data_IF_126797736061
#
_entry.id   IF_126797736061
#
_cell.length_a   1.000
_cell.length_b   1.000
_cell.length_c   1.000
_cell.angle_alpha   90.00
_cell.angle_beta   90.00
_cell.angle_gamma   90.00
#
_symmetry.space_group_name_H-M   'P 1'
#
loop_
_entity.id
_entity.type
_entity.pdbx_description
1 polymer ?
#
# COMPACT_ATOMS: atom_id res chain seq x y z
N UNK A 1 13.45 -12.41 -28.96
CA UNK A 1 11.83 -12.46 -28.10
C UNK A 1 11.29 -11.34 -27.92
N UNK A 2 11.94 -10.78 -26.18
CA UNK A 2 11.84 -9.63 -25.72
C UNK A 2 11.65 -8.25 -26.76
N UNK A 3 13.32 -8.46 -27.28
CA UNK A 3 13.43 -7.35 -28.28
C UNK A 3 12.21 -7.22 -29.78
N UNK A 4 11.88 -8.34 -30.05
CA UNK A 4 10.74 -8.28 -31.03
C UNK A 4 9.70 -7.99 -30.87
N UNK A 5 9.18 -8.34 -29.41
CA UNK A 5 7.89 -8.39 -28.75
C UNK A 5 7.39 -6.39 -28.46
N UNK A 6 8.29 -5.94 -28.15
CA UNK A 6 8.39 -4.74 -27.22
C UNK A 6 9.40 -3.59 -27.82
N UNK A 7 10.07 -4.12 -28.70
CA UNK A 7 10.89 -2.61 -29.46
C UNK A 7 10.30 -2.59 -31.10
N UNK A 8 9.16 -3.10 -31.40
CA UNK A 8 9.13 -2.98 -32.75
C UNK A 8 9.39 -1.23 -33.67
N UNK A 9 9.56 -0.45 -33.00
CA UNK A 9 8.76 1.04 -33.47
C UNK A 9 10.88 1.25 -33.24
N UNK A 10 10.95 1.98 -34.51
CA UNK A 10 12.60 2.74 -34.81
C UNK A 10 12.68 3.60 -33.42
N UNK A 11 13.80 3.97 -33.20
CA UNK A 11 13.83 4.96 -31.77
C UNK A 11 13.94 6.22 -32.21
N UNK A 12 14.21 6.87 -33.66
CA UNK A 12 13.91 7.85 -34.27
C UNK A 12 12.32 8.05 -34.26
N UNK A 13 11.90 7.73 -34.68
CA UNK A 13 9.95 7.57 -34.52
C UNK A 13 9.44 7.47 -32.86
N UNK A 14 10.34 6.22 -32.19
CA UNK A 14 9.61 6.63 -31.01
C UNK A 14 9.60 7.97 -30.05
N UNK A 15 10.86 8.80 -30.43
CA UNK A 15 11.12 9.69 -29.97
C UNK A 15 10.26 10.91 -30.49
N UNK A 16 9.88 10.79 -32.04
CA UNK A 16 9.21 11.79 -32.53
C UNK A 16 7.77 12.35 -31.87
N UNK A 17 7.08 10.29 -32.27
CA UNK A 17 5.75 10.04 -31.12
C UNK A 17 5.96 10.73 -29.55
N UNK A 18 7.21 10.17 -29.10
CA UNK A 18 7.00 10.73 -27.63
C UNK A 18 7.12 12.32 -27.37
N UNK A 19 7.53 13.21 -28.44
CA UNK A 19 7.05 14.43 -28.24
C UNK A 19 6.21 15.06 -29.02
N UNK A 20 5.56 14.37 -30.06
CA UNK A 20 3.99 14.30 -30.46
C UNK A 20 3.11 14.66 -29.16
N UNK A 21 3.34 13.88 -28.16
CA UNK A 21 2.24 13.42 -26.87
C UNK A 21 2.73 14.29 -25.58
N UNK A 22 3.87 15.05 -26.02
CA UNK A 22 3.94 15.82 -24.69
C UNK A 22 3.03 16.48 -24.39
N UNK A 23 2.78 17.81 -25.53
CA UNK A 23 1.47 18.58 -24.92
C UNK A 23 0.03 18.06 -24.93
N UNK A 24 -0.37 17.25 -25.35
CA UNK A 24 -1.56 16.32 -25.05
C UNK A 24 -1.68 15.78 -23.14
N UNK A 25 0.11 15.43 -23.34
CA UNK A 25 0.33 14.75 -21.61
C UNK A 25 0.30 15.59 -20.64
N UNK A 26 1.11 17.01 -20.82
CA UNK A 26 1.42 17.96 -19.87
C UNK A 26 -0.33 18.87 -19.61
N UNK A 27 -1.12 18.84 -20.97
CA UNK A 27 -2.30 19.10 -20.55
C UNK A 27 -3.40 18.58 -20.03
N UNK A 28 -3.39 17.25 -19.94
CA UNK A 28 -3.99 16.27 -19.27
C UNK A 28 -3.50 16.42 -17.75
N UNK A 29 -2.16 16.51 -17.42
CA UNK A 29 -1.34 16.88 -16.14
C UNK A 29 -2.23 18.02 -15.71
N UNK A 30 -2.29 19.15 -15.94
CA UNK A 30 -3.05 20.58 -15.77
C UNK A 30 -4.34 20.26 -15.30
N UNK A 31 -4.63 19.57 -16.22
CA UNK A 31 -6.14 19.39 -15.97
C UNK A 31 -6.49 18.43 -14.73
N UNK A 32 -5.92 17.32 -14.31
CA UNK A 32 -6.28 16.62 -13.56
C UNK A 32 -5.65 17.04 -12.20
N UNK A 33 -4.41 18.32 -12.09
CA UNK A 33 -4.24 19.07 -10.95
C UNK A 33 -5.33 20.14 -10.43
N UNK A 34 -6.28 20.92 -11.80
CA UNK A 34 -6.72 21.51 -11.57
C UNK A 34 -8.28 21.29 -10.84
N UNK A 35 -8.50 20.03 -11.30
CA UNK A 35 -9.68 19.19 -10.82
C UNK A 35 -9.38 18.83 -9.19
N UNK A 36 -8.40 18.24 -8.58
CA UNK A 36 -8.38 18.31 -7.88
C UNK A 36 -8.10 19.22 -6.59
N UNK A 37 -7.58 20.64 -7.24
CA UNK A 37 -7.62 21.71 -6.46
C UNK A 37 -9.04 22.01 -5.93
N UNK A 38 -10.38 22.13 -7.61
CA UNK A 38 -11.35 22.48 -7.08
C UNK A 38 -12.00 21.24 -6.16
N UNK A 39 -11.76 20.23 -6.46
CA UNK A 39 -12.24 19.15 -5.67
C UNK A 39 -12.28 19.34 -4.30
N UNK A 40 -10.89 19.82 -3.78
CA UNK A 40 -10.60 19.86 -2.22
C UNK A 40 -11.00 20.98 -1.97
N UNK A 41 -11.19 22.30 -2.88
CA UNK A 41 -12.16 23.28 -2.19
C UNK A 41 -13.26 23.31 -2.00
N UNK A 42 -14.18 22.44 -2.71
CA UNK A 42 -15.52 22.31 -2.46
C UNK A 42 -15.97 21.25 -1.70
N UNK A 43 -14.51 20.42 -1.23
CA UNK A 43 -15.00 19.75 0.10
C UNK A 43 -15.09 20.52 1.17
N UNK A 44 -13.76 21.48 1.20
CA UNK A 44 -13.48 22.25 2.39
C UNK A 44 -14.26 23.29 2.40
N UNK A 45 -15.30 23.62 1.35
CA UNK A 45 -16.54 24.29 1.40
C UNK A 45 -17.54 23.70 2.62
N UNK A 46 -17.63 22.09 2.03
CA UNK A 46 -18.75 22.07 2.56
C UNK A 46 -18.64 21.20 3.70
N UNK A 47 -17.36 21.38 4.10
CA UNK A 47 -16.98 20.52 5.67
C UNK A 47 -17.26 18.70 5.43
N UNK A 48 -16.62 18.41 4.20
CA UNK A 48 -17.00 16.72 3.42
C UNK A 48 -15.47 16.16 3.42
N UNK A 49 -14.91 15.39 4.27
CA UNK A 49 -14.11 14.48 3.82
C UNK A 49 -14.33 13.36 3.18
N UNK A 50 -13.65 12.45 1.91
CA UNK A 50 -13.91 10.74 1.53
C UNK A 50 -12.59 9.83 2.78
N UNK A 51 -12.84 8.62 2.49
CA UNK A 51 -11.85 8.06 3.08
C UNK A 51 -10.58 7.96 2.42
N UNK A 52 -10.51 8.42 1.20
CA UNK A 52 -8.77 8.52 0.73
C UNK A 52 -8.30 10.16 1.59
N UNK A 53 -9.36 10.90 1.56
CA UNK A 53 -8.67 12.23 2.63
C UNK A 53 -8.06 11.67 3.67
N UNK A 54 -9.25 10.89 4.39
CA UNK A 54 -8.66 10.73 5.89
C UNK A 54 -7.59 9.57 5.98
N UNK A 55 -6.78 9.07 5.26
CA UNK A 55 -5.54 8.17 4.91
C UNK A 55 -4.56 9.21 4.57
N UNK A 56 -4.52 10.00 3.84
CA UNK A 56 -3.80 10.91 2.87
C UNK A 56 -3.43 11.87 4.27
N UNK A 57 -4.74 12.51 4.89
CA UNK A 57 -4.31 13.22 6.09
C UNK A 57 -3.69 12.79 7.74
N UNK A 58 -4.14 11.66 7.75
CA UNK A 58 -3.54 11.05 8.54
C UNK A 58 -1.75 10.65 7.91
N UNK A 59 -1.24 10.32 7.02
CA UNK A 59 -0.12 9.81 6.45
C UNK A 59 0.27 11.87 6.51
N UNK A 60 -0.24 12.58 6.45
CA UNK A 60 0.17 13.81 6.61
C UNK A 60 0.66 14.31 8.22
N UNK A 61 -0.52 13.74 9.12
CA UNK A 61 0.28 14.00 10.61
C UNK A 61 1.04 12.85 11.05
N UNK A 62 1.31 11.69 10.53
CA UNK A 62 2.07 10.95 11.01
C UNK A 62 3.44 11.29 10.48
N UNK A 63 3.73 11.41 8.84
CA UNK A 63 4.92 11.50 8.51
C UNK A 63 5.50 13.00 8.16
N UNK A 64 6.69 13.09 8.47
CA UNK A 64 7.48 14.33 7.77
C UNK A 64 8.42 14.07 7.28
N UNK A 65 8.80 15.00 5.60
CA UNK A 65 9.84 14.75 4.82
C UNK A 65 11.06 15.33 5.50
N UNK A 66 12.23 14.87 5.49
CA UNK A 66 13.44 15.56 6.15
C UNK A 66 14.29 15.16 4.46
N UNK A 67 15.16 15.95 4.59
CA UNK A 67 16.29 16.43 3.15
C UNK A 67 17.29 15.50 3.96
N UNK A 68 17.54 14.43 3.43
CA UNK A 68 18.78 13.37 3.32
C UNK A 68 20.26 14.32 2.89
N UNK A 69 20.72 14.27 3.80
CA UNK A 69 22.48 15.20 3.90
C UNK A 69 23.24 14.67 2.53
N UNK A 70 22.90 13.47 1.71
CA UNK A 70 24.20 13.35 0.65
C UNK A 70 22.85 12.77 -0.61
N UNK A 71 21.76 13.17 -0.38
CA UNK A 71 20.57 12.60 -1.83
C UNK A 71 19.68 13.93 -2.20
N UNK A 72 19.53 13.91 -3.61
CA UNK A 72 18.57 15.02 -3.69
C UNK A 72 16.77 14.43 -4.09
N UNK A 73 16.94 13.26 -2.68
CA UNK A 73 15.50 13.02 -3.04
C UNK A 73 15.15 13.17 -1.30
N UNK A 74 13.98 13.52 -1.07
CA UNK A 74 13.56 13.46 0.21
C UNK A 74 13.32 12.10 1.28
N UNK A 75 13.99 12.26 1.92
CA UNK A 75 13.45 10.81 3.21
C UNK A 75 12.47 11.29 3.75
N UNK A 76 11.21 10.01 3.75
CA UNK A 76 10.10 10.28 4.44
C UNK A 76 10.03 9.33 5.84
N UNK A 77 10.07 10.40 6.87
CA UNK A 77 10.26 9.56 8.51
C UNK A 77 8.95 9.87 9.31
N UNK A 78 8.88 8.90 10.35
CA UNK A 78 8.08 9.39 11.38
C UNK A 78 7.87 10.74 12.03
N UNK A 79 6.94 11.75 12.27
CA UNK A 79 7.27 13.00 12.69
C UNK A 79 6.92 12.68 14.67
N UNK A 80 6.38 13.63 15.53
CA UNK A 80 6.50 13.56 16.89
C UNK A 80 5.58 12.90 16.98
N UNK A 81 3.77 12.80 16.36
CA UNK A 81 2.59 11.82 16.58
C UNK A 81 3.25 10.70 16.59
N UNK A 82 3.38 10.31 15.53
CA UNK A 82 4.02 9.13 14.82
C UNK A 82 4.70 8.33 16.11
N UNK A 83 5.69 9.26 16.64
CA UNK A 83 6.47 8.54 18.19
C UNK A 83 5.85 8.16 19.29
N UNK A 84 4.94 9.13 19.33
CA UNK A 84 3.58 9.15 20.26
C UNK A 84 3.01 7.40 20.59
N UNK A 85 2.49 7.40 19.70
CA UNK A 85 2.14 6.31 19.49
C UNK A 85 2.73 5.28 19.39
N UNK A 86 3.55 5.27 18.67
CA UNK A 86 4.85 3.93 18.91
C UNK A 86 5.08 4.16 20.38
N UNK A 87 4.58 4.72 21.35
CA UNK A 87 4.81 4.59 23.04
C UNK A 87 3.50 3.85 23.83
N UNK A 88 2.58 4.43 22.79
CA UNK A 88 0.74 4.24 23.26
C UNK A 88 0.53 2.93 22.87
N UNK A 89 0.53 3.15 21.57
CA UNK A 89 0.68 1.07 21.10
C UNK A 89 1.43 -0.15 21.09
N UNK A 90 0.65 -1.14 22.56
CA UNK A 90 1.51 -2.02 22.88
C UNK A 90 1.08 -3.23 21.73
N UNK A 91 0.24 -2.96 21.33
CA UNK A 91 0.07 -4.10 19.97
C UNK A 91 -0.66 -3.32 19.26
N UNK A 92 -0.57 -3.81 17.91
CA UNK A 92 -1.29 -3.43 16.62
C UNK A 92 -2.01 -5.04 15.64
N UNK A 93 -3.02 -4.81 16.21
CA UNK A 93 -3.97 -6.21 15.67
C UNK A 93 -4.30 -5.77 14.40
N UNK A 94 -4.09 -6.66 13.16
CA UNK A 94 -4.95 -6.28 11.62
C UNK A 94 -5.15 -7.32 10.73
N UNK A 95 -6.47 -7.32 10.52
CA UNK A 95 -7.57 -8.61 10.06
C UNK A 95 -7.36 -8.20 8.60
N UNK A 96 -7.63 -9.29 8.06
CA UNK A 96 -7.38 -9.25 6.29
C UNK A 96 -6.62 -8.33 5.88
N UNK A 97 -5.14 -8.40 6.43
CA UNK A 97 -4.00 -7.95 5.79
C UNK A 97 -4.16 -8.19 4.42
N UNK A 98 -4.06 -9.21 3.40
CA UNK A 98 -3.83 -9.34 1.84
C UNK A 98 -4.73 -8.47 1.67
N UNK A 99 -5.99 -7.42 2.13
CA UNK A 99 -6.10 -6.24 1.34
C UNK A 99 -6.21 -4.68 1.67
N UNK A 100 -4.76 -4.98 2.48
CA UNK A 100 -4.40 -3.73 2.85
C UNK A 100 -3.45 -3.26 1.35
N UNK A 101 -3.24 -1.82 1.38
CA UNK A 101 -2.94 -0.88 0.68
C UNK A 101 -1.24 0.04 0.75
N UNK A 102 -0.94 0.18 0.16
CA UNK A 102 0.81 1.29 0.47
C UNK A 102 0.38 2.41 1.37
N UNK A 103 -1.02 2.85 1.15
CA UNK A 103 -1.10 4.22 2.31
C UNK A 103 -0.97 3.58 3.59
N UNK A 104 -2.00 2.43 3.82
CA UNK A 104 -2.07 1.92 5.19
C UNK A 104 -1.31 1.06 5.84
N UNK A 105 -0.05 0.59 5.01
CA UNK A 105 1.04 0.02 5.12
C UNK A 105 1.88 0.96 5.70
N UNK A 106 2.37 2.30 4.83
CA UNK A 106 2.60 3.37 5.58
C UNK A 106 2.38 3.96 6.91
N UNK A 107 0.95 3.74 6.99
CA UNK A 107 0.55 4.20 8.34
C UNK A 107 0.83 3.79 9.40
N UNK A 108 0.08 2.27 9.15
CA UNK A 108 0.97 1.09 10.23
C UNK A 108 2.60 0.90 10.89
N UNK A 109 3.52 1.20 9.78
CA UNK A 109 4.51 1.23 9.83
C UNK A 109 5.41 2.39 10.58
N UNK A 110 4.64 3.83 10.43
CA UNK A 110 4.71 4.97 11.05
C UNK A 110 4.55 5.19 12.73
N UNK A 111 3.57 3.71 13.17
CA UNK A 111 2.80 4.16 14.17
C UNK A 111 3.63 2.54 15.62
N UNK A 112 4.11 1.72 14.05
CA UNK A 112 4.98 0.28 14.92
C UNK A 112 6.01 0.49 15.10
N UNK A 113 6.63 -0.03 16.28
CA UNK A 113 8.03 -0.28 17.05
C UNK A 113 9.35 -0.72 16.52
N UNK A 114 8.66 -1.35 15.10
CA UNK A 114 9.34 -2.37 14.36
C UNK A 114 11.33 -1.81 13.85
N UNK A 115 10.77 -0.53 13.70
CA UNK A 115 12.19 0.05 13.27
C UNK A 115 12.96 0.31 14.42
N UNK A 116 12.38 0.27 15.51
CA UNK A 116 13.15 0.18 16.97
C UNK A 116 13.52 -1.23 17.31
N UNK A 117 13.18 -2.08 16.75
CA UNK A 117 13.30 -3.52 17.07
C UNK A 117 12.14 -4.26 18.00
N UNK A 118 11.04 -3.67 17.89
CA UNK A 118 10.23 -3.42 19.15
C UNK A 118 8.87 -3.65 18.28
N UNK A 119 8.74 -5.74 17.73
CA UNK A 119 7.78 -6.08 16.88
C UNK A 119 6.18 -6.28 17.64
N UNK A 120 5.45 -5.24 17.66
CA UNK A 120 4.18 -5.32 18.59
C UNK A 120 3.21 -5.34 17.53
N UNK A 121 3.26 -5.78 15.57
CA UNK A 121 2.30 -5.76 15.07
C UNK A 121 1.97 -7.56 14.66
N UNK A 122 0.72 -7.59 15.28
CA UNK A 122 -0.17 -9.18 14.42
C UNK A 122 -0.98 -8.86 13.32
N UNK A 123 -0.77 -9.80 12.25
CA UNK A 123 -1.37 -9.85 11.21
C UNK A 123 -2.30 -10.85 10.73
N UNK A 124 -3.74 -10.97 10.24
CA UNK A 124 -4.06 -11.99 9.79
C UNK A 124 -4.38 -11.85 8.74
N UNK A 125 -4.48 -12.76 7.63
CA UNK A 125 -5.22 -12.62 6.28
C UNK A 125 -5.25 -14.81 5.64
N UNK A 126 -5.49 -14.09 4.06
CA UNK A 126 -5.50 -15.43 3.58
C UNK A 126 -4.91 -14.55 1.64
N UNK A 127 -3.93 -14.80 1.30
CA UNK A 127 -3.58 -13.97 0.16
C UNK A 127 -4.57 -14.51 -0.79
N UNK A 128 -5.11 -16.36 -0.59
CA UNK A 128 -6.36 -16.73 -1.56
C UNK A 128 -7.25 -15.34 -1.77
N UNK A 129 -7.89 -15.16 -0.58
CA UNK A 129 -9.00 -14.68 -0.46
C UNK A 129 -8.84 -12.90 -0.90
N UNK A 130 -7.75 -12.28 -1.55
CA UNK A 130 -7.48 -11.25 -1.75
C UNK A 130 -8.11 -10.89 -3.48
N UNK A 131 -9.78 -10.09 -3.06
CA UNK A 131 -10.25 -9.69 -4.38
C UNK A 131 -10.32 -8.29 -4.40
N UNK A 132 -9.65 -7.78 -3.46
CA UNK A 132 -9.60 -5.91 -3.35
C UNK A 132 -8.88 -5.27 -4.87
N UNK A 133 -8.07 -5.51 -5.34
CA UNK A 133 -7.12 -5.05 -5.99
C UNK A 133 -7.74 -4.03 -7.19
N UNK A 134 -8.99 -3.73 -7.16
CA UNK A 134 -9.36 -2.47 -7.55
C UNK A 134 -9.43 -1.55 -6.70
N UNK A 135 -9.24 -1.36 -5.09
CA UNK A 135 -9.34 -0.82 -4.22
C UNK A 135 -7.80 -0.55 -4.10
N UNK A 136 -6.82 -0.92 -4.67
CA UNK A 136 -5.70 -0.92 -4.77
C UNK A 136 -4.93 -1.18 -3.95
N UNK A 137 -5.25 -2.77 -3.51
CA UNK A 137 -5.15 -3.95 -2.00
C UNK A 137 -3.69 -4.26 -3.08
N UNK A 138 -2.29 -4.54 -2.37
CA UNK A 138 -1.32 -5.04 -2.41
C UNK A 138 -1.32 -6.30 -1.90
N UNK A 139 -1.61 -7.21 -1.62
CA UNK A 139 -1.83 -8.93 -1.66
C UNK A 139 0.01 -9.05 -1.33
N UNK A 140 0.95 -8.48 -2.53
CA UNK A 140 2.61 -8.72 -2.05
C UNK A 140 2.61 -8.29 -1.05
N UNK A 141 2.47 -7.27 -0.19
CA UNK A 141 2.93 -6.95 1.23
C UNK A 141 2.32 -7.94 1.87
N UNK A 142 1.54 -8.70 1.98
CA UNK A 142 1.43 -10.17 2.82
C UNK A 142 2.33 -11.04 1.92
N UNK A 143 2.69 -11.10 0.89
CA UNK A 143 3.69 -12.37 0.77
C UNK A 143 4.83 -12.23 0.90
N UNK A 144 5.39 -10.75 1.10
CA UNK A 144 6.56 -10.66 1.41
C UNK A 144 6.71 -10.80 3.03
N UNK A 145 6.24 -10.63 3.46
CA UNK A 145 5.86 -11.01 4.94
C UNK A 145 5.83 -12.29 5.32
N UNK A 146 4.96 -13.05 4.16
CA UNK A 146 4.95 -14.75 4.65
C UNK A 146 6.64 -15.20 4.22
N UNK A 147 7.11 -15.08 3.12
CA UNK A 147 8.52 -15.67 2.65
C UNK A 147 9.57 -15.23 3.44
N UNK A 148 9.33 -13.89 4.30
CA UNK A 148 10.71 -13.59 5.06
C UNK A 148 10.43 -14.21 6.68
N UNK A 149 9.15 -14.11 6.88
CA UNK A 149 8.73 -14.59 8.52
C UNK A 149 8.96 -15.96 8.53
N UNK A 150 9.32 -16.30 9.62
CA UNK A 150 9.87 -17.92 9.89
C UNK A 150 8.94 -18.82 11.27
N UNK A 151 8.63 -19.70 11.06
CA UNK A 151 7.77 -20.75 12.24
C UNK A 151 8.54 -20.22 13.44
N UNK A 152 9.77 -19.58 13.50
CA UNK A 152 10.49 -19.47 15.20
C UNK A 152 10.89 -17.99 14.77
N UNK A 153 11.37 -17.51 15.94
CA UNK A 153 11.95 -16.00 16.22
C UNK A 153 10.49 -15.02 15.74
N UNK A 154 11.50 -13.66 16.62
CA UNK A 154 10.90 -12.45 16.40
C UNK A 154 9.76 -12.05 15.50
N UNK A 155 10.18 -12.18 14.09
CA UNK A 155 9.18 -12.51 13.21
C UNK A 155 8.62 -13.44 12.84
N UNK A 156 7.42 -14.23 13.14
CA UNK A 156 6.76 -15.22 13.44
C UNK A 156 5.71 -15.20 12.85
N UNK A 157 5.65 -16.39 11.54
CA UNK A 157 4.56 -16.82 10.55
C UNK A 157 4.06 -18.20 11.17
N UNK A 158 2.91 -17.97 11.45
CA UNK A 158 1.75 -19.46 12.23
C UNK A 158 0.58 -19.63 10.67
N UNK A 159 0.65 -20.60 10.37
CA UNK A 159 -0.15 -21.38 8.99
C UNK A 159 -1.08 -22.38 10.24
N UNK A 160 -2.25 -21.04 9.64
CA UNK A 160 -3.55 -21.94 10.27
C UNK A 160 -4.16 -22.88 9.11
N UNK A 161 -4.29 -24.23 9.22
CA UNK A 161 -4.50 -25.31 8.50
C UNK A 161 -5.38 -26.23 8.34
N UNK A 162 -6.50 -25.43 9.75
CA UNK A 162 -7.72 -26.10 10.09
C UNK A 162 -9.08 -25.14 9.73
N UNK A 163 -9.68 -25.58 9.05
CA UNK A 163 -11.09 -25.00 9.08
C UNK A 163 -11.91 -25.53 9.70
N UNK A 164 -12.54 -24.55 10.57
CA UNK A 164 -13.51 -24.22 12.06
C UNK A 164 -14.71 -24.27 11.87
N UNK A 165 -15.19 -22.85 10.31
CA UNK A 165 -16.36 -22.68 10.10
C UNK A 165 -17.06 -22.85 9.06
N UNK A 166 -16.90 -23.56 8.05
CA UNK A 166 -17.73 -24.46 7.34
C UNK A 166 -17.89 -25.59 7.60
N UNK A 167 -18.80 -26.47 7.20
CA UNK A 167 -19.13 -27.81 7.29
C UNK A 167 -18.35 -28.77 5.96
N UNK A 168 -18.20 -30.15 6.58
CA UNK A 168 -16.92 -30.72 6.02
C UNK A 168 -17.62 -30.87 4.65
N UNK A 169 -18.79 -31.33 4.14
CA UNK A 169 -19.36 -31.26 3.02
C UNK A 169 -19.13 -30.17 1.98
N UNK A 170 -19.32 -28.86 2.61
CA UNK A 170 -18.62 -27.89 1.58
C UNK A 170 -17.37 -27.71 1.23
N UNK A 171 -16.83 -27.91 2.75
CA UNK A 171 -15.08 -28.12 2.32
C UNK A 171 -14.28 -28.99 0.98
N UNK A 172 -14.97 -30.47 1.40
CA UNK A 172 -14.98 -31.66 0.43
C UNK A 172 -15.62 -30.69 -1.33
N UNK A 173 -16.70 -30.08 -1.51
CA UNK A 173 -17.03 -29.92 -2.60
C UNK A 173 -16.44 -28.82 -3.17
N UNK A 174 -15.56 -27.95 -2.55
CA UNK A 174 -14.46 -27.00 -2.84
C UNK A 174 -13.56 -27.83 -3.14
N UNK A 175 -12.69 -28.78 -2.47
CA UNK A 175 -11.19 -28.99 -2.93
C UNK A 175 -12.04 -30.47 -4.03
N UNK A 176 -13.15 -30.72 -4.13
CA UNK A 176 -13.42 -31.67 -5.65
C UNK A 176 -13.41 -30.70 -6.60
N UNK A 177 -13.33 -29.03 -6.77
CA UNK A 177 -13.58 -28.85 -7.89
C UNK A 177 -12.33 -28.11 -7.72
N UNK A 178 -11.59 -27.96 -6.92
CA UNK A 178 -9.83 -26.97 -7.38
C UNK A 178 -8.98 -27.58 -6.78
#
# INVERSE_FOLDING_TARGET
ELAENYFKTPLELAVEQGKACREPLRMLLDLVLEFDRRLLAAKQERHLIDFSDMEHYALQILLRREKAEDSSQDMIVPGEVALEYRQYFQEILIDEYQDSNLVQEYLLSAISGEAEGHYNRFMVGDVKQSIYRFRLARPELFLEKYDTYRETGELCRIDLAKNFRSRVQVVDAVNDVF
#
